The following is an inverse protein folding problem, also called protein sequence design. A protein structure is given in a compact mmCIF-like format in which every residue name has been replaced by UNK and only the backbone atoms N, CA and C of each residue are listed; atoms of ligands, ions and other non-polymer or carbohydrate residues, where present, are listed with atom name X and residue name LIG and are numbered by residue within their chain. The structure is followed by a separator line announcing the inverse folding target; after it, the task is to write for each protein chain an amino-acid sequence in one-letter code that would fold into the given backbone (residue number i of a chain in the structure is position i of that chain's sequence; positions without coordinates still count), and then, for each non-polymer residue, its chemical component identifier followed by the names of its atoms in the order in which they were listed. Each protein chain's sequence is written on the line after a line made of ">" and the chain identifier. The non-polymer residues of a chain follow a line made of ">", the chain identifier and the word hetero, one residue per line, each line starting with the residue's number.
data_IF_352400657241
#
_entry.id   IF_352400657241
#
_cell.length_a   1.000
_cell.length_b   1.000
_cell.length_c   1.000
_cell.angle_alpha   90.00
_cell.angle_beta   90.00
_cell.angle_gamma   90.00
#
_symmetry.space_group_name_H-M   'P 1'
#
loop_
_entity.id
_entity.type
_entity.pdbx_description
1 polymer ?
#
# COMPACT_ATOMS: atom_id res chain seq x y z
N UNK A 1 -14.35 4.66 -5.52
CA UNK A 1 -13.49 5.15 -5.29
C UNK A 1 -12.31 4.13 -4.60
N UNK A 2 -11.10 3.65 -5.30
CA UNK A 2 -10.40 2.57 -5.01
C UNK A 2 -9.35 3.66 -3.86
N UNK A 3 -8.47 2.93 -2.92
CA UNK A 3 -7.41 3.51 -2.43
C UNK A 3 -6.28 2.41 -2.55
N UNK A 4 -5.30 2.89 -3.05
CA UNK A 4 -3.76 1.79 -2.99
C UNK A 4 -2.94 1.97 -1.56
N UNK A 5 -2.60 1.03 -1.16
CA UNK A 5 -1.53 1.18 0.01
C UNK A 5 -0.27 0.26 -0.39
N UNK A 6 0.40 1.12 -0.14
CA UNK A 6 2.57 0.27 -0.73
C UNK A 6 2.98 0.33 0.72
N UNK A 7 3.44 -0.55 1.05
CA UNK A 7 4.78 -1.12 1.68
C UNK A 7 5.74 -1.36 1.08
N UNK A 8 6.67 0.22 1.36
CA UNK A 8 7.92 0.42 1.65
C UNK A 8 7.72 0.36 -0.24
N UNK A 9 6.97 1.15 -1.26
CA UNK A 9 6.51 0.84 -2.50
C UNK A 9 6.20 0.31 -3.28
N UNK A 10 5.83 -1.13 -2.42
CA UNK A 10 5.14 -2.37 -2.99
C UNK A 10 3.41 -2.14 -2.69
N UNK A 11 2.66 -2.68 -3.63
CA UNK A 11 1.58 -2.98 -3.55
C UNK A 11 0.96 -4.18 -2.78
N UNK A 12 0.65 -3.93 -1.62
CA UNK A 12 0.21 -4.66 -0.61
C UNK A 12 -0.88 -5.86 -0.73
N UNK A 13 -1.39 -5.61 -2.25
CA UNK A 13 -2.48 -6.47 -2.37
C UNK A 13 -1.73 -7.70 -3.25
N UNK A 14 -0.67 -7.25 -3.96
CA UNK A 14 0.42 -8.39 -4.73
C UNK A 14 1.11 -9.24 -3.36
N UNK A 15 0.88 -8.83 -2.11
CA UNK A 15 0.96 -9.50 -0.96
C UNK A 15 -0.27 -10.19 -0.56
N UNK A 16 -0.20 -10.34 1.06
CA UNK A 16 -0.95 -10.97 1.47
C UNK A 16 -2.20 -9.66 2.21
N UNK A 17 -2.10 -8.65 1.11
CA UNK A 17 -3.06 -7.49 1.38
C UNK A 17 -2.64 -6.67 3.15
N UNK A 18 -4.14 -6.47 3.23
CA UNK A 18 -4.02 -6.19 5.18
C UNK A 18 -3.71 -7.09 6.06
N UNK A 19 -3.07 -8.61 6.06
CA UNK A 19 -2.72 -9.65 6.56
C UNK A 19 -1.19 -9.47 6.56
N UNK A 20 -0.46 -8.40 5.47
CA UNK A 20 1.04 -7.90 5.75
C UNK A 20 1.69 -7.86 6.87
N UNK A 21 2.27 -8.59 7.69
CA UNK A 21 3.14 -7.80 8.79
C UNK A 21 4.14 -6.98 8.17
N UNK A 22 3.56 -5.67 8.92
CA UNK A 22 4.70 -4.47 9.68
C UNK A 22 6.07 -4.96 10.13
N UNK A 23 7.29 -4.59 10.07
CA UNK A 23 8.59 -4.55 10.77
C UNK A 23 8.89 -3.19 11.22
N UNK A 24 9.62 -3.35 12.02
CA UNK A 24 10.17 -2.05 12.42
C UNK A 24 11.25 -1.19 11.52
N UNK A 25 10.79 0.00 11.19
CA UNK A 25 11.13 0.62 10.23
C UNK A 25 10.50 0.72 8.68
N UNK A 26 9.45 0.22 9.03
CA UNK A 26 8.89 0.24 7.17
C UNK A 26 7.92 1.07 7.00
N UNK A 27 7.86 1.63 5.82
CA UNK A 27 6.99 2.86 5.55
C UNK A 27 5.85 2.44 4.63
N UNK A 28 4.63 2.83 5.43
CA UNK A 28 3.21 2.56 4.39
C UNK A 28 2.95 4.07 3.68
N UNK A 29 2.65 4.05 2.40
CA UNK A 29 2.06 4.79 1.65
C UNK A 29 0.52 4.84 1.78
N UNK A 30 -0.31 5.70 2.02
CA UNK A 30 -1.99 5.59 1.35
C UNK A 30 -1.59 6.48 0.15
N UNK A 31 -2.49 6.06 -1.32
CA UNK A 31 -2.82 6.78 -2.14
C UNK A 31 -4.00 6.81 -2.63
N UNK A 32 -4.30 8.11 -2.66
CA UNK A 32 -6.06 8.71 -3.05
C UNK A 32 -6.18 7.52 -4.87
N UNK A 33 -7.41 7.51 -5.01
CA UNK A 33 -7.19 6.87 -6.44
C UNK A 33 -7.23 7.42 -7.23
N UNK A 34 -6.47 7.27 -7.91
CA UNK A 34 -5.03 8.12 -9.02
C UNK A 34 -6.30 7.99 -10.33
N UNK A 35 -6.81 9.53 -10.52
CA UNK A 35 -7.19 9.90 -11.48
C UNK A 35 -6.47 10.59 -12.43
N UNK A 36 -5.78 10.11 -13.83
CA UNK A 36 -5.27 10.47 -14.78
C UNK A 36 -5.17 12.14 -14.83
N UNK A 37 -4.30 12.70 -14.68
CA UNK A 37 -3.96 14.39 -15.39
C UNK A 37 -3.87 14.50 -16.40
#
# INVERSE_FOLDING_TARGET
>A
LTLNFLLNGRNISLDEGFNTKLQDGDVLSILPPVAGG
#
